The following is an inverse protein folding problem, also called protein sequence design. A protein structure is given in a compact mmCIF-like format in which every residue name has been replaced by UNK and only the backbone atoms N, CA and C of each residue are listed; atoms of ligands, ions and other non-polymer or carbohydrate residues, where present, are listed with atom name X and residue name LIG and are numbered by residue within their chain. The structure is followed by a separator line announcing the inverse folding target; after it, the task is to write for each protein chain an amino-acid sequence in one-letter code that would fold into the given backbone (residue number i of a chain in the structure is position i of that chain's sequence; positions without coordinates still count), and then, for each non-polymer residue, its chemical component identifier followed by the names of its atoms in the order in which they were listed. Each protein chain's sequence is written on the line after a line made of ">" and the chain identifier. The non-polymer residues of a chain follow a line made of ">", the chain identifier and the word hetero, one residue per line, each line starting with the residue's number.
data_IF_511191444246
#
_entry.id   IF_511191444246
#
_cell.length_a   1.000
_cell.length_b   1.000
_cell.length_c   1.000
_cell.angle_alpha   90.00
_cell.angle_beta   90.00
_cell.angle_gamma   90.00
#
_symmetry.space_group_name_H-M   'P 1'
#
loop_
_entity.id
_entity.type
_entity.pdbx_description
1 polymer ?
#
# COMPACT_ATOMS: atom_id res chain seq x y z
N UNK A 1 1.60 -0.36 3.08
CA UNK A 1 2.04 0.55 2.17
C UNK A 1 0.98 1.28 1.58
N UNK A 2 -0.69 0.29 0.96
CA UNK A 2 -1.44 0.96 0.78
C UNK A 2 -1.49 2.22 1.63
N UNK A 3 -1.40 2.33 2.54
CA UNK A 3 -2.08 3.66 3.63
C UNK A 3 -0.89 4.81 3.02
N UNK A 4 0.74 4.23 2.85
CA UNK A 4 1.35 5.04 2.46
C UNK A 4 0.96 6.16 1.01
N UNK A 5 0.72 5.19 0.16
CA UNK A 5 0.13 5.52 -1.17
C UNK A 5 -0.95 6.21 -0.89
N UNK A 6 -2.44 6.02 -0.20
CA UNK A 6 -3.46 6.50 0.25
C UNK A 6 -3.00 8.19 0.35
N UNK A 7 -1.91 8.25 1.68
CA UNK A 7 -1.56 9.51 2.72
C UNK A 7 -0.71 10.27 1.96
N UNK A 8 0.00 9.96 0.89
CA UNK A 8 1.21 10.67 0.36
C UNK A 8 0.78 12.06 0.32
N UNK A 9 -0.15 12.58 0.35
CA UNK A 9 -0.36 13.87 -0.33
C UNK A 9 -0.83 14.45 1.63
N UNK A 10 -1.49 13.61 2.21
CA UNK A 10 -2.26 14.55 3.13
C UNK A 10 -0.57 14.41 4.25
N UNK A 11 0.39 13.43 4.57
CA UNK A 11 1.86 13.23 4.96
C UNK A 11 2.43 14.76 4.34
N UNK A 12 2.57 14.74 3.06
CA UNK A 12 3.43 16.01 2.59
C UNK A 12 2.71 16.97 2.97
N UNK A 13 1.70 17.55 3.11
CA UNK A 13 0.71 18.92 3.66
C UNK A 13 0.99 18.94 5.12
N UNK A 14 0.58 17.71 5.90
CA UNK A 14 1.04 17.91 6.99
C UNK A 14 2.43 17.86 7.93
N UNK A 15 3.44 17.45 6.67
CA UNK A 15 4.94 17.24 7.93
C UNK A 15 5.18 15.83 7.86
N UNK A 16 4.07 15.25 7.59
CA UNK A 16 4.28 13.71 8.39
C UNK A 16 5.16 12.67 7.42
N UNK A 17 6.12 11.81 7.76
CA UNK A 17 7.01 11.28 6.95
C UNK A 17 6.00 9.88 6.17
N UNK A 18 6.28 10.01 4.86
CA UNK A 18 5.85 8.73 3.70
C UNK A 18 6.88 7.63 3.40
N UNK A 19 6.90 6.25 3.01
CA UNK A 19 7.53 5.63 2.66
C UNK A 19 8.61 6.54 1.35
N UNK A 20 7.84 7.20 0.49
CA UNK A 20 8.13 7.38 -0.53
C UNK A 20 9.42 9.15 -0.38
N UNK A 21 9.62 9.27 0.76
CA UNK A 21 10.85 10.44 1.54
C UNK A 21 12.04 9.06 1.73
N UNK A 22 11.71 8.25 1.68
CA UNK A 22 13.16 6.83 1.97
C UNK A 22 14.06 7.54 0.57
N UNK A 23 15.36 7.05 0.42
CA UNK A 23 15.98 7.39 -0.10
C UNK A 23 16.09 6.03 -1.32
N UNK A 24 15.70 5.11 -0.98
CA UNK A 24 15.00 3.57 -1.79
C UNK A 24 14.22 3.65 -2.75
N UNK A 25 13.12 4.84 -2.56
CA UNK A 25 12.46 5.34 -3.72
C UNK A 25 12.81 6.27 -4.50
N UNK A 26 13.96 7.14 -3.76
CA UNK A 26 14.14 8.14 -5.17
C UNK A 26 15.41 7.97 -5.65
N UNK A 27 15.81 6.89 -6.09
CA UNK A 27 17.20 6.26 -6.70
C UNK A 27 17.22 6.39 -8.13
N UNK A 28 16.41 7.60 -8.57
CA UNK A 28 16.09 7.56 -10.56
C UNK A 28 16.36 9.05 -10.15
N UNK A 29 17.15 9.91 -10.19
CA UNK A 29 17.39 11.42 -9.83
C UNK A 29 17.44 12.01 -11.40
N UNK A 30 16.52 11.88 -11.95
CA UNK A 30 16.40 13.29 -13.13
C UNK A 30 15.59 14.32 -12.34
N UNK A 31 16.23 15.43 -11.84
CA UNK A 31 15.66 16.12 -11.40
C UNK A 31 14.50 17.02 -11.83
N UNK A 32 13.50 17.54 -10.83
CA UNK A 32 12.38 18.49 -11.53
C UNK A 32 13.14 19.53 -11.22
N UNK A 33 13.47 20.23 -12.64
CA UNK A 33 13.25 21.78 -13.46
C UNK A 33 12.21 22.13 -13.50
N UNK A 34 11.17 21.67 -12.75
CA UNK A 34 9.49 22.13 -13.06
C UNK A 34 8.45 21.72 -12.58
N UNK A 35 7.62 22.00 -12.02
CA UNK A 35 6.73 22.04 -10.87
C UNK A 35 5.27 20.40 -11.67
N UNK A 36 5.63 20.47 -13.23
CA UNK A 36 5.30 19.37 -14.08
C UNK A 36 5.95 18.27 -13.86
N UNK A 37 7.19 17.93 -14.01
CA UNK A 37 8.23 17.16 -13.85
C UNK A 37 7.83 16.34 -12.35
N UNK A 38 8.01 17.55 -11.30
CA UNK A 38 7.60 17.12 -9.93
C UNK A 38 6.33 15.88 -9.48
N UNK A 39 5.38 16.71 -10.57
CA UNK A 39 3.87 15.90 -10.42
C UNK A 39 4.18 14.31 -11.15
N UNK A 40 4.80 14.48 -12.08
CA UNK A 40 5.14 13.07 -12.79
C UNK A 40 6.15 12.37 -12.01
N UNK A 41 7.00 12.63 -11.37
CA UNK A 41 7.82 11.84 -10.37
C UNK A 41 7.29 11.19 -9.01
N UNK A 42 6.26 12.17 -8.37
CA UNK A 42 5.37 11.84 -7.50
C UNK A 42 4.91 10.55 -7.97
N UNK A 43 3.76 10.40 -9.26
CA UNK A 43 2.82 9.39 -9.93
C UNK A 43 4.02 7.90 -10.48
N UNK A 44 5.18 8.27 -10.43
CA UNK A 44 5.87 7.05 -10.18
C UNK A 44 6.07 6.46 -9.40
N UNK A 45 6.83 7.69 -8.53
CA UNK A 45 6.67 6.77 -7.05
C UNK A 45 5.85 6.21 -6.53
N UNK A 46 4.00 6.46 -6.50
CA UNK A 46 3.17 6.23 -6.05
C UNK A 46 3.01 4.81 -6.92
N UNK A 47 3.14 4.83 -8.09
CA UNK A 47 2.76 3.23 -8.76
C UNK A 47 3.79 2.39 -8.55
N UNK A 48 4.99 2.58 -7.72
CA UNK A 48 6.27 1.71 -6.95
C UNK A 48 5.57 1.29 -5.92
N UNK A 49 4.78 2.42 -4.73
CA UNK A 49 4.36 2.05 -3.64
C UNK A 49 3.39 1.02 -4.11
N UNK A 50 2.37 1.03 -4.77
CA UNK A 50 0.95 0.26 -5.43
C UNK A 50 1.95 -1.07 -6.05
N UNK A 51 2.91 -1.28 -6.68
CA UNK A 51 3.22 -2.08 -7.10
C UNK A 51 3.84 -3.18 -5.95
N UNK A 52 4.54 -2.88 -4.84
CA UNK A 52 5.12 -3.14 -3.00
C UNK A 52 4.02 -3.23 -2.82
N UNK A 53 3.21 -2.92 -2.44
CA UNK A 53 1.63 -3.46 -1.90
C UNK A 53 1.10 -4.40 -2.46
N UNK A 54 0.78 -4.78 -3.53
CA UNK A 54 0.68 -6.13 -4.68
C UNK A 54 2.10 -7.33 -4.36
N UNK A 55 3.33 -6.82 -4.27
CA UNK A 55 4.14 -8.01 -3.93
C UNK A 55 3.38 -8.48 -2.80
N UNK A 56 3.42 -7.04 -1.37
CA UNK A 56 3.07 -7.79 0.11
C UNK A 56 1.81 -8.98 0.37
N UNK A 57 1.21 -8.31 -0.95
CA UNK A 57 -0.38 -8.62 -0.67
C UNK A 57 -0.18 -10.60 -1.27
N UNK A 58 0.64 -10.75 -2.54
CA UNK A 58 0.97 -11.80 -3.13
C UNK A 58 1.69 -12.56 -2.09
N UNK A 59 2.64 -12.41 -1.17
CA UNK A 59 3.73 -12.89 -0.32
C UNK A 59 2.64 -13.31 0.70
N UNK A 60 1.84 -12.80 1.36
CA UNK A 60 0.49 -13.09 2.11
C UNK A 60 -0.42 -13.89 2.25
N UNK A 61 -0.83 -13.85 0.73
CA UNK A 61 -1.87 -14.91 0.20
C UNK A 61 -0.96 -16.18 0.37
N UNK A 62 -0.13 -16.38 -0.15
CA UNK A 62 1.11 -17.46 -0.41
C UNK A 62 1.16 -18.08 0.74
N UNK A 63 1.77 -17.24 1.87
CA UNK A 63 1.67 -17.40 3.40
C UNK A 63 0.71 -18.24 4.01
N UNK A 64 -0.41 -17.58 3.80
CA UNK A 64 -1.92 -18.17 4.48
C UNK A 64 -2.04 -19.64 3.85
N UNK A 65 -2.03 -19.59 2.59
CA UNK A 65 -2.19 -21.24 1.53
C UNK A 65 -1.40 -22.15 2.63
N UNK A 66 -0.24 -21.80 1.97
CA UNK A 66 1.03 -22.68 2.99
C UNK A 66 0.56 -23.00 4.77
N UNK A 67 0.01 -22.30 5.35
CA UNK A 67 -0.16 -22.41 6.60
C UNK A 67 -1.82 -23.72 6.58
N UNK A 68 -2.53 -23.31 5.78
CA UNK A 68 -3.98 -24.17 5.76
C UNK A 68 -3.25 -25.45 5.64
N UNK A 69 -2.24 -25.63 4.60
CA UNK A 69 -2.14 -26.66 4.13
C UNK A 69 -1.05 -27.91 5.03
N UNK A 70 -0.25 -27.15 5.68
CA UNK A 70 0.55 -27.63 7.07
C UNK A 70 -0.64 -28.19 8.39
N UNK A 71 -2.12 -26.93 8.28
CA UNK A 71 -2.89 -27.17 9.57
C UNK A 71 -3.94 -28.28 9.43
N UNK A 72 -4.32 -28.97 7.86
CA UNK A 72 -5.38 -29.04 7.33
C UNK A 72 -6.51 -29.09 7.94
N UNK A 73 -7.49 -30.28 8.07
CA UNK A 73 -8.70 -29.50 8.34
C UNK A 73 -8.84 -29.34 10.03
N UNK A 74 -7.71 -29.97 10.44
CA UNK A 74 -8.33 -29.84 12.10
C UNK A 74 -8.32 -28.56 13.08
N UNK A 75 -8.26 -27.52 11.84
CA UNK A 75 -8.25 -26.29 12.40
C UNK A 75 -8.87 -24.74 11.23
N UNK A 76 -9.53 -25.61 10.36
CA UNK A 76 -10.29 -25.02 9.50
C UNK A 76 -10.80 -23.67 9.89
N UNK A 77 -11.60 -23.23 11.10
CA UNK A 77 -11.71 -22.59 11.70
C UNK A 77 -11.43 -21.02 11.96
N UNK A 78 -10.20 -22.08 12.75
CA UNK A 78 -8.68 -20.75 12.76
C UNK A 78 -8.66 -20.30 11.16
N UNK A 79 -7.98 -20.74 10.26
CA UNK A 79 -7.44 -20.02 9.06
C UNK A 79 -8.90 -19.22 8.78
N UNK A 80 -9.73 -19.78 8.62
CA UNK A 80 -11.10 -18.76 8.31
C UNK A 80 -10.83 -17.28 8.89
N UNK A 81 -10.93 -17.66 10.20
CA UNK A 81 -11.17 -16.36 11.35
C UNK A 81 -9.91 -15.51 11.17
N UNK A 82 -8.48 -16.33 10.64
CA UNK A 82 -7.69 -15.00 10.04
C UNK A 82 -7.38 -14.37 9.04
N UNK A 83 -8.05 -15.34 7.98
CA UNK A 83 -8.64 -14.93 6.33
C UNK A 83 -9.44 -13.60 6.85
N UNK A 84 -10.40 -13.89 7.09
CA UNK A 84 -11.44 -12.61 7.58
C UNK A 84 -11.15 -11.31 8.27
N UNK A 85 -9.99 -11.78 9.48
CA UNK A 85 -9.53 -10.74 9.76
C UNK A 85 -8.29 -9.45 8.77
N UNK A 86 -7.76 -10.51 7.72
CA UNK A 86 -6.59 -10.02 6.68
C UNK A 86 -7.50 -9.50 6.07
N UNK A 87 -8.93 -9.25 5.49
CA UNK A 87 -9.69 -8.97 4.46
C UNK A 87 -9.90 -7.82 4.61
N UNK A 88 -10.87 -7.90 6.40
CA UNK A 88 -11.24 -6.74 6.87
C UNK A 88 -9.75 -5.86 7.27
N UNK A 89 -9.25 -6.02 7.26
CA UNK A 89 -7.55 -5.04 7.21
C UNK A 89 -7.23 -4.10 6.12
N UNK A 90 -7.01 -4.93 5.02
CA UNK A 90 -7.36 -4.73 3.59
C UNK A 90 -7.87 -3.96 3.10
N UNK A 91 -9.11 -3.85 3.37
CA UNK A 91 -10.49 -3.39 3.31
C UNK A 91 -10.67 -2.07 3.94
N UNK A 92 -10.09 -1.86 4.84
CA UNK A 92 -9.84 -0.20 6.01
C UNK A 92 -8.70 0.44 5.14
N UNK A 93 -7.76 -0.47 5.11
CA UNK A 93 -6.57 0.31 3.34
C UNK A 93 -7.10 0.94 1.99
N UNK A 94 -8.21 0.06 1.72
CA UNK A 94 -8.86 0.25 0.75
C UNK A 94 -9.79 1.50 0.88
N UNK A 95 -10.71 1.54 1.91
CA UNK A 95 -11.13 2.86 2.09
C UNK A 95 -10.44 3.94 2.43
N UNK A 96 -9.54 3.87 2.98
CA UNK A 96 -8.71 4.80 3.43
C UNK A 96 -7.92 5.38 1.50
N UNK A 97 -7.55 5.13 1.01
CA UNK A 97 -7.24 5.09 -0.21
C UNK A 97 -8.44 5.91 -1.56
N UNK A 98 -9.36 5.02 -1.06
CA UNK A 98 -10.86 5.98 -2.14
C UNK A 98 -10.95 7.64 -1.44
N UNK A 99 -11.37 7.43 -0.21
CA UNK A 99 -11.52 8.81 0.46
C UNK A 99 -10.34 9.77 0.43
N UNK A 100 -9.39 9.80 0.31
CA UNK A 100 -8.17 10.82 0.25
C UNK A 100 -8.51 11.27 -1.64
N UNK A 101 -8.56 9.84 -2.68
CA UNK A 101 -9.12 10.16 -3.68
C UNK A 101 -10.91 11.47 -3.63
N UNK A 102 -11.75 10.68 -3.12
CA UNK A 102 -12.90 11.38 -2.93
C UNK A 102 -13.09 12.76 -2.64
N UNK A 103 -12.18 12.75 -1.46
CA UNK A 103 -12.51 14.22 -0.60
C UNK A 103 -11.83 15.53 -1.81
N UNK A 104 -10.51 15.06 -2.59
CA UNK A 104 -10.32 16.07 -3.29
C UNK A 104 -10.27 16.48 -4.39
N UNK A 105 -11.41 15.49 -5.13
CA UNK A 105 -12.39 15.65 -6.57
C UNK A 105 -13.48 16.72 -6.35
N UNK A 106 -13.98 17.20 -5.35
CA UNK A 106 -15.07 17.82 -4.37
C UNK A 106 -14.44 19.55 -4.66
#
# INVERSE_FOLDING_TARGET
>A
MYNDYGSVARDKDEGNLNSIDFPEFQQDPVGPTSDKAGKEFEQVLKAELLWLAEYERRGLDMAVLQLEEELGRTHEQLVDSLKLFIRVTDLYGQIYVQKDIATRLG
#
